data_IF_032331545731
#
_entry.id   IF_032331545731
#
_cell.length_a   1.000
_cell.length_b   1.000
_cell.length_c   1.000
_cell.angle_alpha   90.00
_cell.angle_beta   90.00
_cell.angle_gamma   90.00
#
_symmetry.space_group_name_H-M   'P 1'
#
loop_
_entity.id
_entity.type
_entity.pdbx_description
1 polymer ?
#
# COMPACT_ATOMS: atom_id res chain seq x y z
N UNK A 1 12.44 -50.14 13.21
CA UNK A 1 13.00 -49.65 12.00
C UNK A 1 12.06 -48.57 11.44
N UNK A 2 12.37 -47.44 12.32
CA UNK A 2 11.28 -46.09 12.54
C UNK A 2 11.77 -45.17 11.07
N UNK A 3 11.20 -45.09 9.75
CA UNK A 3 11.21 -44.10 8.69
C UNK A 3 10.92 -42.86 9.49
N UNK A 4 11.51 -41.71 9.10
CA UNK A 4 11.39 -40.19 9.39
C UNK A 4 10.46 -39.70 8.22
N UNK A 5 9.29 -39.47 8.57
CA UNK A 5 8.56 -38.31 7.79
C UNK A 5 8.39 -37.22 7.45
N UNK A 6 9.21 -37.09 6.76
CA UNK A 6 9.87 -36.06 6.31
C UNK A 6 8.73 -35.55 5.47
N UNK A 7 7.92 -34.13 6.89
CA UNK A 7 7.18 -33.39 6.35
C UNK A 7 8.17 -32.31 5.27
N UNK A 8 7.86 -32.00 4.52
CA UNK A 8 7.95 -31.50 3.01
C UNK A 8 7.48 -30.29 2.93
N UNK A 9 6.75 -29.69 4.32
CA UNK A 9 6.70 -28.17 3.92
C UNK A 9 6.85 -27.46 2.54
N UNK A 10 6.98 -27.50 1.64
CA UNK A 10 6.96 -26.64 -0.07
C UNK A 10 6.20 -25.39 0.61
N UNK A 11 6.88 -23.94 1.09
CA UNK A 11 6.24 -23.12 1.15
C UNK A 11 5.58 -22.21 -0.15
N UNK A 12 4.97 -22.94 -0.88
CA UNK A 12 4.46 -22.33 -1.51
C UNK A 12 3.92 -20.66 -1.88
N UNK A 13 4.87 -19.92 -1.96
CA UNK A 13 4.64 -18.36 -1.69
C UNK A 13 3.15 -18.56 -2.54
N UNK A 14 2.14 -18.32 -2.64
CA UNK A 14 1.11 -18.78 -3.61
C UNK A 14 0.61 -16.25 -3.88
N UNK A 15 1.39 -16.30 -4.80
CA UNK A 15 1.06 -15.25 -5.31
C UNK A 15 -0.50 -15.03 -6.00
N UNK A 16 -1.24 -14.54 -5.14
CA UNK A 16 -2.21 -13.72 -5.71
C UNK A 16 -2.83 -12.46 -6.27
N UNK A 17 -3.49 -11.91 -7.14
CA UNK A 17 -3.48 -11.32 -7.48
C UNK A 17 -5.17 -10.56 -7.70
N UNK A 18 -5.38 -8.89 -7.25
CA UNK A 18 -6.81 -8.58 -7.02
C UNK A 18 -7.05 -7.45 -8.15
N UNK A 19 -8.14 -7.45 -8.88
CA UNK A 19 -8.30 -5.81 -9.82
C UNK A 19 -9.31 -5.35 -9.34
N UNK A 20 -9.74 -4.18 -9.43
CA UNK A 20 -10.90 -3.79 -8.92
C UNK A 20 -11.13 -2.70 -9.62
N UNK A 21 -12.47 -2.80 -10.62
CA UNK A 21 -12.72 -1.26 -11.39
C UNK A 21 -13.74 -0.88 -10.90
N UNK A 22 -13.83 0.84 -10.58
CA UNK A 22 -14.68 1.63 -9.79
C UNK A 22 -14.46 2.96 -10.98
N UNK A 23 -16.03 2.74 -11.53
CA UNK A 23 -16.25 4.05 -12.82
C UNK A 23 -16.66 4.78 -11.94
N UNK A 24 -16.15 6.23 -12.60
CA UNK A 24 -15.95 7.99 -11.79
C UNK A 24 -16.48 8.44 -13.07
N UNK A 25 -17.68 9.33 -12.42
CA UNK A 25 -17.99 10.24 -13.70
C UNK A 25 -17.47 11.48 -13.42
N UNK A 26 -15.93 11.59 -14.06
CA UNK A 26 -15.08 12.63 -14.41
C UNK A 26 -14.02 12.34 -15.56
N UNK A 27 -13.86 13.31 -16.52
CA UNK A 27 -12.59 13.20 -17.21
C UNK A 27 -11.50 12.69 -16.79
N UNK A 28 -10.85 11.93 -17.29
CA UNK A 28 -9.56 11.21 -16.86
C UNK A 28 -8.24 11.90 -17.09
N UNK A 29 -8.13 13.38 -17.82
CA UNK A 29 -7.37 13.86 -17.66
C UNK A 29 -7.40 14.84 -15.68
N UNK A 30 -8.67 15.17 -15.44
CA UNK A 30 -9.04 15.64 -14.09
C UNK A 30 -8.70 14.64 -13.10
N UNK A 31 -9.25 13.09 -13.42
CA UNK A 31 -9.31 12.21 -12.32
C UNK A 31 -7.56 11.82 -11.96
N UNK A 32 -6.70 12.17 -13.40
CA UNK A 32 -5.38 11.63 -12.99
C UNK A 32 -4.59 12.40 -12.27
N UNK A 33 -5.26 14.31 -12.77
CA UNK A 33 -4.41 15.30 -11.96
C UNK A 33 -4.85 15.23 -10.51
N UNK A 34 -6.09 14.68 -9.99
CA UNK A 34 -6.18 14.69 -8.86
C UNK A 34 -5.07 13.14 -7.87
N UNK A 35 -5.40 11.87 -9.00
CA UNK A 35 -4.59 10.76 -8.48
C UNK A 35 -2.98 10.93 -8.08
N UNK A 36 -2.46 12.16 -8.82
CA UNK A 36 -0.82 11.87 -9.27
C UNK A 36 -0.91 12.71 -8.20
N UNK A 37 -1.50 13.92 -7.42
CA UNK A 37 -1.34 14.78 -6.14
C UNK A 37 -1.40 14.23 -4.95
N UNK A 38 -0.17 13.19 -4.71
CA UNK A 38 0.00 12.09 -3.95
C UNK A 38 0.21 12.58 -1.95
N UNK A 39 -0.05 13.99 -2.05
CA UNK A 39 0.21 14.48 -0.92
C UNK A 39 -0.91 15.29 -0.53
N UNK A 40 -2.12 15.72 -1.39
CA UNK A 40 -3.53 15.87 -0.93
C UNK A 40 -4.69 15.17 -1.09
N UNK A 41 -4.12 14.06 -0.62
CA UNK A 41 -5.78 13.15 -0.92
C UNK A 41 -6.61 13.22 0.18
N UNK A 42 -6.01 14.00 1.31
CA UNK A 42 -7.39 14.36 1.82
C UNK A 42 -8.34 15.77 1.72
N UNK A 43 -7.94 16.15 0.39
CA UNK A 43 -8.02 17.21 0.16
C UNK A 43 -8.68 17.08 -0.96
N UNK A 44 -8.49 16.79 -1.90
CA UNK A 44 -8.28 16.27 -3.80
C UNK A 44 -9.36 15.11 -3.68
N UNK A 45 -8.53 13.92 -3.52
CA UNK A 45 -8.99 12.42 -3.55
C UNK A 45 -10.25 12.25 -3.09
N UNK A 46 -10.19 11.97 -1.60
CA UNK A 46 -11.14 11.42 -0.94
C UNK A 46 -11.42 12.19 0.62
N UNK A 47 -11.92 13.09 0.75
CA UNK A 47 -11.72 14.26 1.64
C UNK A 47 -13.02 13.87 2.59
N UNK A 48 -12.70 13.88 3.80
CA UNK A 48 -13.39 12.59 4.99
C UNK A 48 -12.90 11.47 5.21
N UNK A 49 -12.50 11.10 4.49
CA UNK A 49 -12.06 9.28 4.57
C UNK A 49 -10.70 9.21 4.98
N UNK A 50 -9.62 9.95 3.95
CA UNK A 50 -8.13 10.44 4.71
C UNK A 50 -8.32 11.61 5.66
N UNK A 51 -7.80 11.76 6.77
CA UNK A 51 -7.74 13.25 7.14
C UNK A 51 -6.81 13.70 7.47
N UNK A 52 -5.34 13.20 7.72
CA UNK A 52 -4.50 13.48 7.47
C UNK A 52 -3.62 12.93 6.35
N UNK A 53 -2.41 13.38 5.98
CA UNK A 53 -1.49 13.05 5.23
C UNK A 53 -0.07 13.86 5.58
N UNK A 54 1.00 13.12 5.66
CA UNK A 54 1.95 13.65 6.19
C UNK A 54 2.96 13.09 5.24
N UNK A 55 3.72 13.58 4.99
CA UNK A 55 5.46 13.42 3.87
C UNK A 55 6.52 12.65 4.53
N UNK A 56 6.35 11.41 4.36
CA UNK A 56 8.16 10.87 4.68
C UNK A 56 8.85 10.79 3.66
N UNK A 57 10.37 10.91 3.97
CA UNK A 57 11.35 10.69 2.57
C UNK A 57 11.02 10.15 1.65
N UNK A 58 10.62 9.27 1.77
CA UNK A 58 10.52 8.10 0.42
C UNK A 58 8.84 7.75 0.18
N UNK A 59 8.07 8.33 1.16
CA UNK A 59 6.76 7.38 2.01
C UNK A 59 5.74 8.94 2.15
N UNK A 60 4.68 8.13 2.27
CA UNK A 60 3.12 9.25 2.98
C UNK A 60 2.96 8.35 4.07
N UNK A 61 2.56 8.64 4.94
CA UNK A 61 1.72 8.21 6.14
C UNK A 61 0.16 9.37 6.24
N UNK A 62 -0.34 8.43 5.39
CA UNK A 62 -2.26 8.43 5.62
C UNK A 62 -2.83 8.10 6.90
N UNK A 63 -3.49 8.85 7.58
CA UNK A 63 -4.57 9.25 8.71
C UNK A 63 -5.84 8.53 7.94
N UNK A 64 -6.62 7.89 8.57
CA UNK A 64 -7.60 7.40 7.98
C UNK A 64 -8.96 7.77 9.44
N UNK A 65 -10.32 8.07 8.95
CA UNK A 65 -11.29 8.57 9.36
C UNK A 65 -11.52 7.48 10.85
N UNK A 66 -11.39 6.86 10.37
CA UNK A 66 -11.43 5.45 11.77
C UNK A 66 -10.17 5.40 12.29
N UNK A 67 -9.13 6.08 12.26
CA UNK A 67 -7.96 6.56 13.11
C UNK A 67 -7.19 5.14 12.87
N UNK A 68 -7.04 4.43 11.88
CA UNK A 68 -5.76 3.84 10.91
C UNK A 68 -5.23 4.47 10.45
N UNK A 69 -3.47 4.18 10.58
CA UNK A 69 -2.56 4.98 9.65
C UNK A 69 -1.58 3.91 9.64
N UNK A 70 -1.88 4.56 7.72
CA UNK A 70 -0.88 3.57 6.75
C UNK A 70 0.53 4.17 6.14
N UNK A 71 1.27 3.69 6.23
CA UNK A 71 2.79 4.02 5.50
C UNK A 71 3.07 3.24 4.57
N UNK A 72 2.97 4.37 3.02
CA UNK A 72 2.93 3.54 2.17
C UNK A 72 4.28 3.89 1.18
N UNK A 73 4.96 3.03 0.26
CA UNK A 73 5.66 3.98 -0.42
C UNK A 73 5.85 4.35 -1.66
N UNK A 74 6.52 5.26 -2.06
CA UNK A 74 5.81 5.90 -3.60
C UNK A 74 6.86 5.74 -4.16
N UNK A 75 6.99 4.45 -5.22
CA UNK A 75 8.49 3.72 -6.02
C UNK A 75 8.05 4.54 -7.65
N UNK A 76 6.89 4.60 -7.96
CA UNK A 76 7.29 5.43 -9.05
C UNK A 76 5.75 6.18 -9.61
N UNK A 77 6.16 7.20 -10.38
CA UNK A 77 4.34 7.90 -10.96
C UNK A 77 4.95 8.01 -12.28
N UNK A 78 4.12 7.35 -13.14
CA UNK A 78 4.21 7.10 -14.92
C UNK A 78 3.20 8.21 -15.25
N UNK A 79 3.08 9.44 -15.39
CA UNK A 79 2.31 10.32 -15.64
C UNK A 79 1.75 10.24 -17.11
N UNK A 80 2.36 9.35 -18.23
CA UNK A 80 2.09 8.79 -19.59
C UNK A 80 0.96 7.75 -19.63
N UNK A 81 1.37 6.81 -18.97
CA UNK A 81 0.28 5.12 -18.27
C UNK A 81 -0.60 6.03 -17.38
N UNK A 82 -0.39 6.43 -16.67
CA UNK A 82 -1.61 7.11 -15.48
C UNK A 82 -1.36 6.43 -14.26
N UNK A 83 -0.33 5.91 -14.17
CA UNK A 83 -0.27 4.86 -12.95
C UNK A 83 1.05 5.22 -12.40
N UNK A 84 0.37 4.62 -10.97
CA UNK A 84 1.11 4.79 -9.70
C UNK A 84 0.95 3.13 -8.76
N UNK A 85 2.29 2.71 -9.84
CA UNK A 85 2.88 1.71 -8.82
C UNK A 85 3.32 1.67 -7.49
N UNK A 86 2.87 1.11 -6.44
CA UNK A 86 3.21 1.40 -5.15
C UNK A 86 4.01 0.23 -4.57
N UNK A 87 4.70 0.04 -3.97
CA UNK A 87 5.83 -1.26 -3.45
C UNK A 87 5.15 -2.13 -2.19
N UNK A 88 4.27 -1.56 -1.47
CA UNK A 88 3.54 -1.86 -0.46
C UNK A 88 2.72 -1.00 0.64
N UNK A 89 1.96 -1.25 1.62
CA UNK A 89 1.49 -0.30 2.32
C UNK A 89 2.01 -1.13 4.08
N UNK A 90 2.05 -0.53 4.89
CA UNK A 90 2.37 -1.04 6.06
C UNK A 90 1.11 -0.17 7.10
N UNK A 91 0.14 -1.00 7.44
CA UNK A 91 -0.85 -0.68 8.04
C UNK A 91 -0.94 -0.45 9.84
N UNK A 92 -0.91 0.43 10.55
CA UNK A 92 -1.42 0.05 12.46
C UNK A 92 -2.83 0.19 12.41
N UNK A 93 -3.58 -0.39 12.98
CA UNK A 93 -4.11 -0.52 13.93
C UNK A 93 -4.32 0.14 15.08
N UNK A 94 -5.09 1.37 15.45
CA UNK A 94 -5.37 1.73 16.80
C UNK A 94 -5.45 0.73 17.83
N UNK A 95 -6.50 -0.58 16.99
CA UNK A 95 -6.91 -1.53 17.50
C UNK A 95 -5.98 -2.84 18.16
N UNK A 96 -4.69 -2.85 17.16
CA UNK A 96 -3.73 -3.76 16.70
C UNK A 96 -2.88 -4.06 17.51
N UNK A 97 -2.40 -4.50 18.74
CA UNK A 97 -1.14 -4.99 18.80
C UNK A 97 -0.55 -6.22 18.41
N UNK A 98 -0.32 -5.79 17.08
CA UNK A 98 0.61 -7.15 16.56
C UNK A 98 1.48 -6.31 15.65
N UNK A 99 2.69 -6.80 16.21
CA UNK A 99 3.91 -5.45 15.45
C UNK A 99 4.10 -6.84 14.02
N UNK A 100 4.00 -6.50 13.35
CA UNK A 100 4.08 -7.18 11.86
C UNK A 100 5.34 -6.86 11.20
N UNK A 101 6.72 -8.05 11.57
CA UNK A 101 7.83 -7.27 11.50
C UNK A 101 7.90 -7.85 9.95
N UNK A 102 8.09 -7.23 8.99
CA UNK A 102 8.35 -7.52 7.62
C UNK A 102 9.87 -7.80 7.22
N UNK A 103 10.60 -8.16 8.65
CA UNK A 103 12.22 -8.44 7.99
C UNK A 103 12.26 -9.25 6.59
N UNK A 104 12.75 -8.46 5.74
CA UNK A 104 12.73 -8.42 4.37
C UNK A 104 14.60 -8.71 4.57
N UNK A 105 15.43 -9.23 5.11
CA UNK A 105 16.61 -9.39 4.94
C UNK A 105 17.27 -8.77 3.83
N UNK A 106 18.43 -8.00 2.92
CA UNK A 106 18.67 -7.62 2.15
C UNK A 106 20.44 -7.14 2.88
N UNK A 107 20.97 -7.78 3.37
CA UNK A 107 22.65 -8.52 3.49
C UNK A 107 22.85 -8.96 1.93
N UNK A 108 23.01 -7.67 1.32
CA UNK A 108 24.40 -7.74 0.11
C UNK A 108 25.39 -6.72 0.26
N UNK A 109 26.43 -7.85 0.41
CA UNK A 109 28.30 -7.73 1.04
C UNK A 109 28.59 -6.27 0.00
#
# INVERSE_FOLDING_TARGET
MTLPMETRSDEETGISSVTVDIPVNAGAAFTWDVIRDIYAVDTRLIPGFAVTVEQGPDSRIVTFANGMRATERIVELDDDARRLPRSGWSAVSPYACVRQSHDGAAELN
#
